data_IF_740015155580
#
_entry.id   IF_740015155580
#
_cell.length_a   1.000
_cell.length_b   1.000
_cell.length_c   1.000
_cell.angle_alpha   90.00
_cell.angle_beta   90.00
_cell.angle_gamma   90.00
#
_symmetry.space_group_name_H-M   'P 1'
#
loop_
_entity.id
_entity.type
_entity.pdbx_description
1 polymer ?
#
# COMPACT_ATOMS: atom_id res chain seq x y z
N UNK A 1 22.47 3.83 14.99
CA UNK A 1 20.95 4.24 15.49
C UNK A 1 20.24 3.40 14.29
N UNK A 2 19.50 2.81 15.06
CA UNK A 2 18.43 1.36 14.48
C UNK A 2 17.61 2.01 13.47
N UNK A 3 17.39 1.73 12.20
CA UNK A 3 16.20 2.37 11.09
C UNK A 3 14.79 2.48 11.68
N UNK A 4 13.82 3.09 11.80
CA UNK A 4 12.67 3.58 12.93
C UNK A 4 11.62 3.32 11.24
N UNK A 5 11.24 1.89 10.71
CA UNK A 5 10.43 2.16 9.83
C UNK A 5 8.74 2.02 10.20
N UNK A 6 8.41 2.91 9.58
CA UNK A 6 6.52 2.97 10.06
C UNK A 6 5.36 2.75 9.41
N UNK A 7 4.47 2.44 9.21
CA UNK A 7 3.43 1.95 8.45
C UNK A 7 2.94 2.96 7.83
N UNK A 8 1.69 2.45 7.39
CA UNK A 8 1.06 3.43 6.53
C UNK A 8 0.29 4.31 8.03
N UNK A 9 0.30 5.95 7.76
CA UNK A 9 -0.34 7.01 8.61
C UNK A 9 -1.60 7.12 8.43
N UNK A 10 -2.41 6.97 9.41
CA UNK A 10 -3.73 6.84 9.62
C UNK A 10 -4.59 8.54 10.47
N UNK A 11 -5.10 8.67 9.92
CA UNK A 11 -5.85 10.00 10.24
C UNK A 11 -7.09 9.50 11.31
N UNK A 12 -7.26 9.77 12.69
CA UNK A 12 -7.80 9.11 13.62
C UNK A 12 -9.18 10.34 13.90
N UNK A 13 -10.54 10.00 14.11
CA UNK A 13 -11.24 10.80 14.09
C UNK A 13 -11.23 12.00 15.08
N UNK A 14 -10.12 11.94 15.92
CA UNK A 14 -10.02 13.22 16.62
C UNK A 14 -9.20 14.20 15.64
N UNK A 15 -8.70 14.15 14.57
CA UNK A 15 -7.69 14.59 13.57
C UNK A 15 -6.56 14.01 13.77
N UNK A 16 -5.61 13.42 14.77
CA UNK A 16 -4.40 13.04 15.19
C UNK A 16 -3.84 12.27 14.03
N UNK A 17 -2.75 12.25 13.47
CA UNK A 17 -2.16 10.95 12.50
C UNK A 17 -2.06 9.96 13.45
N UNK A 18 -1.81 9.04 12.96
CA UNK A 18 -1.24 7.51 14.48
C UNK A 18 -0.44 6.74 13.44
N UNK A 19 0.69 6.47 13.57
CA UNK A 19 1.61 5.73 12.50
C UNK A 19 2.01 4.52 13.42
N UNK A 20 1.60 3.17 12.94
CA UNK A 20 1.72 1.86 14.14
C UNK A 20 3.41 1.79 13.51
N UNK A 21 3.92 0.99 14.25
CA UNK A 21 5.34 0.44 13.97
C UNK A 21 5.38 -0.75 13.04
N UNK A 22 6.13 -0.43 11.90
CA UNK A 22 6.46 -2.00 10.88
C UNK A 22 7.57 -2.17 11.14
N UNK A 23 8.96 -1.45 11.73
CA UNK A 23 10.30 -2.29 11.78
C UNK A 23 10.46 -3.21 10.94
N UNK A 24 11.85 -2.70 10.38
CA UNK A 24 12.65 -3.94 9.05
C UNK A 24 13.69 -4.15 9.71
N UNK A 25 14.37 -3.91 10.82
CA UNK A 25 15.33 -4.60 11.13
C UNK A 25 15.36 -4.65 13.01
N UNK A 26 14.59 -4.02 13.18
CA UNK A 26 14.98 -3.98 15.50
C UNK A 26 13.02 -4.18 15.56
N UNK A 27 13.03 -4.26 17.05
CA UNK A 27 12.26 -4.05 17.38
C UNK A 27 11.69 -3.03 18.01
N UNK A 28 10.23 -2.07 17.13
CA UNK A 28 10.26 -0.87 17.22
C UNK A 28 8.52 -1.06 18.49
N UNK A 29 8.98 -0.29 19.22
CA UNK A 29 7.59 -0.87 20.38
C UNK A 29 6.91 0.21 20.77
N UNK A 30 6.57 1.18 20.15
CA UNK A 30 5.76 2.18 20.00
C UNK A 30 4.99 3.05 18.88
N UNK A 31 4.42 3.33 19.04
CA UNK A 31 3.08 4.19 18.14
C UNK A 31 3.38 5.24 17.65
N UNK A 32 3.70 6.10 16.18
CA UNK A 32 3.78 7.77 16.60
C UNK A 32 2.22 8.34 16.45
N UNK A 33 2.27 9.18 16.99
CA UNK A 33 0.91 10.17 17.22
C UNK A 33 1.32 11.70 16.72
N UNK A 34 1.12 11.96 15.94
CA UNK A 34 1.80 13.86 15.39
C UNK A 34 0.45 14.46 14.91
N UNK A 35 0.28 15.67 15.97
CA UNK A 35 -0.77 16.66 15.59
C UNK A 35 -0.26 17.31 14.55
N UNK A 36 -1.60 17.23 13.54
CA UNK A 36 -1.08 17.89 12.02
C UNK A 36 -1.21 19.38 12.16
N UNK A 37 -1.73 20.04 13.32
CA UNK A 37 -1.83 21.58 13.43
C UNK A 37 -0.26 22.46 14.28
N UNK A 38 -0.04 21.03 15.45
CA UNK A 38 1.07 21.61 16.30
C UNK A 38 2.62 21.15 16.01
N UNK A 39 2.31 20.20 14.77
CA UNK A 39 3.32 19.43 14.57
C UNK A 39 4.00 18.33 15.84
N UNK A 40 3.58 18.84 16.67
CA UNK A 40 3.76 17.97 18.22
C UNK A 40 3.37 16.71 18.12
N UNK A 41 4.63 15.61 18.52
CA UNK A 41 4.76 14.06 18.27
C UNK A 41 4.82 13.38 19.49
N UNK A 42 4.42 12.27 19.71
CA UNK A 42 4.15 11.33 21.12
C UNK A 42 4.19 9.81 20.68
N UNK A 43 5.21 9.85 21.63
CA UNK A 43 5.38 7.85 21.14
C UNK A 43 4.40 7.75 22.27
N UNK A 44 3.52 7.06 21.89
CA UNK A 44 2.61 5.98 22.52
C UNK A 44 3.29 4.04 22.68
N UNK A 45 3.45 4.06 24.22
CA UNK A 45 4.10 2.55 23.88
C UNK A 45 3.33 1.05 23.85
N UNK A 46 3.94 0.09 23.20
CA UNK A 46 3.39 -0.75 22.60
C UNK A 46 3.87 -2.21 23.53
N UNK A 47 2.69 -3.11 23.59
CA UNK A 47 3.14 -4.28 23.83
C UNK A 47 3.60 -5.18 22.40
N UNK A 48 4.82 -5.75 21.75
CA UNK A 48 5.21 -6.15 21.00
C UNK A 48 5.80 -7.48 21.00
N UNK A 49 4.85 -8.16 20.11
CA UNK A 49 5.72 -9.63 19.83
C UNK A 49 6.79 -10.08 19.04
N UNK A 50 6.00 -9.24 17.18
CA UNK A 50 7.35 -9.58 16.31
C UNK A 50 8.26 -8.94 16.20
N UNK A 51 9.15 -8.81 16.02
CA UNK A 51 10.28 -8.01 15.52
C UNK A 51 10.60 -7.22 14.71
N UNK A 52 9.76 -7.23 13.19
CA UNK A 52 9.14 -7.14 12.57
C UNK A 52 8.26 -6.65 11.81
N UNK A 53 7.92 -5.99 10.90
CA UNK A 53 6.53 -5.88 10.22
C UNK A 53 5.57 -5.70 10.92
N UNK A 54 5.68 -5.35 11.56
CA UNK A 54 4.06 -5.84 12.63
C UNK A 54 3.01 -5.58 12.39
N UNK A 55 2.50 -4.35 11.74
CA UNK A 55 1.23 -3.85 11.58
C UNK A 55 0.97 -2.91 9.93
N UNK A 56 0.22 -3.00 9.25
CA UNK A 56 -0.26 -2.26 8.03
C UNK A 56 -1.10 -0.66 7.64
N UNK A 57 -1.99 -1.25 7.14
CA UNK A 57 -3.09 -0.37 6.96
C UNK A 57 -3.90 -0.08 8.13
N UNK A 58 -4.16 1.01 8.51
CA UNK A 58 -5.33 1.47 9.63
C UNK A 58 -6.96 1.39 8.91
N UNK A 59 -7.86 0.63 9.74
CA UNK A 59 -8.85 0.94 9.00
C UNK A 59 -9.68 1.74 10.50
N UNK A 60 -10.44 3.04 10.10
CA UNK A 60 -10.89 3.93 10.80
C UNK A 60 -12.23 3.53 11.05
N UNK A 61 -13.10 3.23 12.63
CA UNK A 61 -14.07 2.97 12.51
C UNK A 61 -14.79 4.15 14.01
N UNK A 62 -15.53 4.93 13.66
CA UNK A 62 -15.89 5.80 14.87
C UNK A 62 -14.54 6.29 15.41
N UNK A 63 -14.51 6.55 16.53
CA UNK A 63 -13.52 6.80 17.30
C UNK A 63 -12.17 5.69 17.82
N UNK A 64 -12.49 4.49 17.04
CA UNK A 64 -11.07 3.69 17.10
C UNK A 64 -10.79 3.42 15.50
N UNK A 65 -9.39 2.94 15.71
CA UNK A 65 -8.89 2.82 14.57
C UNK A 65 -7.77 0.98 14.70
N UNK A 66 -7.91 0.28 13.90
CA UNK A 66 -7.89 -1.44 14.14
C UNK A 66 -6.72 -1.26 13.16
N UNK A 67 -5.60 -1.62 13.11
CA UNK A 67 -4.43 -2.26 12.61
C UNK A 67 -4.32 -3.75 12.46
N UNK A 68 -4.55 -4.92 11.01
CA UNK A 68 -4.68 -5.51 11.27
C UNK A 68 -2.92 -6.25 11.20
N UNK A 69 -2.75 -7.95 11.32
CA UNK A 69 -1.55 -8.36 11.74
C UNK A 69 -0.81 -8.44 10.43
N UNK A 70 0.15 -8.00 10.39
CA UNK A 70 0.97 -8.30 9.23
C UNK A 70 2.34 -9.20 9.81
N UNK A 71 2.97 -8.80 10.44
CA UNK A 71 3.83 -9.82 11.20
C UNK A 71 3.51 -9.89 12.51
N UNK A 72 2.60 -9.20 13.58
CA UNK A 72 2.05 -9.45 14.77
C UNK A 72 0.89 -10.71 14.66
N UNK A 73 0.67 -11.22 15.57
CA UNK A 73 -0.04 -12.25 15.86
C UNK A 73 -1.62 -11.46 16.38
N UNK A 74 -1.68 -10.32 16.67
CA UNK A 74 -3.03 -9.62 17.34
C UNK A 74 -3.29 -8.51 16.29
N UNK A 75 -4.45 -7.80 16.83
CA UNK A 75 -5.09 -7.24 16.09
C UNK A 75 -4.74 -5.45 17.06
N UNK A 76 -3.72 -4.48 16.32
CA UNK A 76 -3.83 -3.77 17.44
C UNK A 76 -4.95 -2.23 16.91
N UNK A 77 -5.44 -2.08 18.25
CA UNK A 77 -6.85 -0.90 18.77
C UNK A 77 -6.78 -0.19 19.24
N UNK A 78 -6.31 1.19 18.64
CA UNK A 78 -6.15 2.50 19.12
C UNK A 78 -7.59 3.39 19.52
N UNK A 79 -7.85 3.55 20.87
CA UNK A 79 -9.33 4.39 21.14
C UNK A 79 -8.71 5.87 20.87
N UNK A 80 -9.32 6.93 20.05
CA UNK A 80 -8.38 7.93 19.29
C UNK A 80 -9.56 8.94 20.67
N UNK A 81 -10.29 8.57 20.89
CA UNK A 81 -10.94 9.62 22.53
C UNK A 81 -10.38 9.74 23.20
N UNK A 82 -9.94 8.44 24.07
CA UNK A 82 -9.47 8.16 24.97
C UNK A 82 -8.00 8.08 25.33
N UNK A 83 -6.96 7.94 24.23
CA UNK A 83 -5.78 7.84 23.74
C UNK A 83 -5.32 6.64 24.54
N UNK A 84 -6.09 5.50 24.29
CA UNK A 84 -5.69 3.87 24.71
C UNK A 84 -5.25 3.44 23.74
N UNK A 85 -4.73 2.23 23.89
CA UNK A 85 -4.16 1.20 23.08
C UNK A 85 -4.72 -0.37 23.57
N UNK A 86 -5.29 -1.21 22.74
CA UNK A 86 -5.28 -2.79 23.26
C UNK A 86 -5.31 -3.74 22.35
N UNK A 87 -5.65 -4.85 22.34
CA UNK A 87 -5.12 -5.69 21.38
C UNK A 87 -6.39 -6.34 21.90
N UNK A 88 -6.67 -7.34 20.20
CA UNK A 88 -8.05 -8.16 20.23
C UNK A 88 -7.17 -9.85 19.45
N UNK A 89 -6.92 -10.84 20.43
CA UNK A 89 -5.88 -11.81 20.70
C UNK A 89 -6.70 -12.56 19.24
N UNK A 90 -6.17 -13.66 18.07
CA UNK A 90 -6.81 -14.06 17.37
C UNK A 90 -6.19 -15.13 17.97
N UNK A 91 -7.08 -16.81 17.69
CA UNK A 91 -7.11 -18.23 17.84
C UNK A 91 -6.19 -18.64 16.71
N UNK A 92 -5.67 -18.55 16.40
CA UNK A 92 -4.31 -18.83 14.64
C UNK A 92 -4.41 -20.35 15.22
N UNK A 93 -5.35 -21.51 14.39
CA UNK A 93 -4.72 -22.47 14.14
C UNK A 93 -3.05 -22.65 14.02
N UNK A 94 -2.74 -24.10 14.27
CA UNK A 94 -1.60 -24.47 14.51
C UNK A 94 -0.15 -24.10 13.43
N UNK A 95 0.65 -23.40 13.65
CA UNK A 95 1.89 -23.21 12.40
C UNK A 95 1.41 -21.62 11.62
N UNK A 96 0.43 -21.47 11.57
CA UNK A 96 -0.33 -20.30 10.93
C UNK A 96 -0.05 -18.84 11.42
N UNK A 97 -0.03 -18.73 13.36
CA UNK A 97 -0.21 -17.30 13.77
C UNK A 97 1.65 -16.70 13.15
N UNK A 98 3.01 -17.87 13.30
CA UNK A 98 4.13 -17.45 12.61
C UNK A 98 4.49 -17.07 11.32
N UNK A 99 3.63 -16.72 10.61
CA UNK A 99 3.72 -16.67 9.08
C UNK A 99 3.50 -14.81 9.24
N UNK A 100 4.65 -14.43 8.09
CA UNK A 100 4.64 -12.88 8.00
C UNK A 100 4.04 -12.67 7.04
N UNK A 101 3.13 -11.22 6.52
CA UNK A 101 2.81 -10.80 5.57
C UNK A 101 1.10 -11.40 5.95
N UNK A 102 0.24 -11.28 7.26
CA UNK A 102 -1.36 -12.14 6.97
C UNK A 102 -1.83 -11.21 5.95
N UNK A 103 -2.27 -10.09 6.55
CA UNK A 103 -3.22 -9.61 6.27
C UNK A 103 -2.38 -7.93 5.45
N UNK A 104 -2.77 -7.13 4.27
CA UNK A 104 -2.79 -6.33 4.10
C UNK A 104 -3.41 -4.99 4.31
N UNK A 105 -4.77 -5.34 4.17
CA UNK A 105 -5.81 -4.36 3.86
C UNK A 105 -7.03 -4.71 4.36
N UNK A 106 -7.83 -4.45 5.48
CA UNK A 106 -9.12 -4.61 6.03
C UNK A 106 -10.65 -3.75 5.02
N UNK A 107 -11.51 -4.43 5.10
CA UNK A 107 -13.01 -3.56 4.45
C UNK A 107 -13.73 -3.90 5.18
N UNK A 108 -14.67 -2.69 5.73
CA UNK A 108 -15.91 -2.35 6.83
C UNK A 108 -16.91 -2.75 6.01
N UNK A 109 -18.11 -3.74 6.04
CA UNK A 109 -19.01 -3.79 5.85
C UNK A 109 -19.98 -4.69 6.98
N UNK A 110 -21.08 -3.76 7.25
CA UNK A 110 -21.85 -4.73 8.00
C UNK A 110 -21.18 -4.56 9.75
N UNK A 111 -20.78 -3.76 10.64
CA UNK A 111 -20.13 -3.66 11.58
C UNK A 111 -19.15 -4.82 11.19
N UNK A 112 -18.56 -5.06 10.77
CA UNK A 112 -17.24 -6.14 10.41
C UNK A 112 -16.23 -5.51 9.48
N UNK A 113 -14.88 -5.76 9.46
CA UNK A 113 -13.74 -5.77 8.99
C UNK A 113 -13.22 -6.93 8.37
N UNK A 114 -13.40 -7.22 7.28
CA UNK A 114 -12.62 -8.42 5.96
C UNK A 114 -11.35 -8.25 5.90
N UNK A 115 -10.75 -9.07 5.74
CA UNK A 115 -9.77 -9.13 5.31
C UNK A 115 -8.44 -10.51 4.60
N UNK A 116 -8.89 -10.32 3.24
CA UNK A 116 -7.97 -11.38 2.54
C UNK A 116 -6.50 -11.92 3.09
N UNK A 117 -6.51 -12.86 2.96
CA UNK A 117 -4.97 -13.52 3.08
C UNK A 117 -3.94 -13.31 2.33
N UNK A 118 -2.77 -12.61 2.83
CA UNK A 118 -2.25 -12.49 1.72
C UNK A 118 -0.69 -13.51 1.48
N UNK A 119 -0.10 -13.61 3.33
CA UNK A 119 0.76 -15.04 3.40
C UNK A 119 1.88 -14.24 2.69
N UNK A 120 3.43 -13.68 3.14
CA UNK A 120 4.23 -13.25 2.74
C UNK A 120 5.31 -14.30 2.43
N UNK A 121 5.69 -15.44 3.41
CA UNK A 121 6.91 -16.32 3.93
C UNK A 121 6.13 -17.42 3.75
N UNK A 122 4.71 -17.62 4.12
CA UNK A 122 4.24 -19.44 4.11
C UNK A 122 2.74 -19.12 3.74
N UNK A 123 2.29 -19.88 2.86
CA UNK A 123 0.54 -19.54 2.49
C UNK A 123 -0.41 -19.30 3.64
N UNK A 124 -1.08 -18.51 3.28
CA UNK A 124 -1.86 -18.40 4.47
C UNK A 124 -3.41 -18.31 3.69
N UNK A 125 -4.04 -19.32 3.88
CA UNK A 125 -5.77 -19.95 3.31
C UNK A 125 -7.23 -18.94 4.29
N UNK A 126 -6.36 -18.19 5.19
CA UNK A 126 -7.53 -17.81 6.46
C UNK A 126 -8.00 -16.52 6.35
N UNK A 127 -9.22 -15.90 5.68
CA UNK A 127 -9.54 -14.94 5.55
C UNK A 127 -10.02 -14.28 6.82
N UNK A 128 -9.84 -13.29 7.87
CA UNK A 128 -9.51 -12.52 9.12
C UNK A 128 -11.17 -11.79 8.48
N UNK A 129 -12.02 -11.83 9.75
CA UNK A 129 -13.48 -11.02 9.93
C UNK A 129 -13.48 -11.01 11.29
N UNK A 130 -13.91 -9.78 12.04
CA UNK A 130 -13.63 -9.09 13.09
C UNK A 130 -14.94 -8.23 12.94
N UNK A 131 -15.87 -8.72 13.93
CA UNK A 131 -16.62 -8.27 14.72
C UNK A 131 -16.81 -7.21 15.61
N UNK A 132 -17.20 -5.69 14.86
CA UNK A 132 -16.79 -4.51 15.77
C UNK A 132 -17.82 -4.37 17.04
N UNK A 133 -18.59 -4.78 17.14
CA UNK A 133 -19.80 -4.68 18.43
C UNK A 133 -19.45 -5.63 19.12
N UNK A 134 -19.10 -6.57 19.08
CA UNK A 134 -18.12 -7.33 20.32
C UNK A 134 -16.78 -7.99 20.54
N UNK A 135 -16.33 -6.91 19.31
CA UNK A 135 -14.44 -7.31 19.38
C UNK A 135 -13.90 -8.57 19.27
N UNK A 136 -14.83 -9.75 18.17
CA UNK A 136 -14.75 -11.55 18.44
C UNK A 136 -13.82 -11.26 16.98
N UNK A 137 -13.21 -11.94 16.96
CA UNK A 137 -12.38 -12.33 15.51
C UNK A 137 -13.11 -13.93 15.23
N UNK A 138 -13.32 -14.28 14.02
CA UNK A 138 -13.59 -15.65 13.43
C UNK A 138 -12.40 -15.38 12.22
N UNK A 139 -11.54 -16.43 12.01
CA UNK A 139 -10.94 -16.95 10.63
C UNK A 139 -12.02 -18.10 9.82
N UNK A 140 -11.81 -17.27 8.93
CA UNK A 140 -12.73 -18.21 7.40
C UNK A 140 -11.76 -18.98 6.62
N UNK A 141 -12.02 -20.15 6.47
CA UNK A 141 -11.18 -20.97 5.77
C UNK A 141 -11.17 -20.70 4.05
N UNK A 142 -10.38 -20.32 3.17
CA UNK A 142 -10.57 -20.41 1.63
C UNK A 142 -9.75 -21.01 1.00
N UNK A 143 -10.49 -22.43 0.01
CA UNK A 143 -10.08 -23.53 -0.24
C UNK A 143 -9.50 -22.95 -1.28
N UNK A 144 -7.98 -23.06 -1.57
CA UNK A 144 -7.45 -22.85 -2.74
C UNK A 144 -6.98 -23.52 -3.44
N UNK A 145 -6.95 -23.79 -4.85
CA UNK A 145 -6.77 -25.34 -5.49
C UNK A 145 -4.82 -25.30 -5.22
N UNK A 146 -4.39 -24.26 -5.41
CA UNK A 146 -2.84 -23.42 -5.40
C UNK A 146 -2.59 -23.23 -3.85
N UNK A 147 -0.98 -23.84 -3.20
CA UNK A 147 -0.32 -23.92 -2.26
C UNK A 147 0.47 -22.57 -2.33
N UNK A 148 0.52 -21.36 -2.17
CA UNK A 148 1.23 -20.34 -2.62
C UNK A 148 1.37 -18.89 -1.68
N UNK A 149 2.51 -18.50 -1.82
CA UNK A 149 2.56 -16.92 -1.12
C UNK A 149 1.83 -16.00 -1.94
N UNK A 150 1.84 -15.52 -1.05
CA UNK A 150 1.41 -13.95 -1.69
C UNK A 150 0.34 -13.47 -2.82
N UNK A 151 -0.68 -14.55 -2.64
CA UNK A 151 -2.01 -14.59 -3.42
C UNK A 151 -2.70 -13.31 -3.97
N UNK A 152 -3.32 -12.89 -2.34
CA UNK A 152 -3.85 -11.14 -3.13
C UNK A 152 -2.98 -10.15 -2.48
N UNK A 153 -2.64 -9.05 -2.73
CA UNK A 153 -2.31 -8.37 -2.08
C UNK A 153 -2.83 -7.25 -1.78
N UNK A 154 -3.47 -6.30 -2.42
CA UNK A 154 -4.72 -5.56 -2.01
C UNK A 154 -6.08 -5.91 -3.05
N UNK A 155 -7.02 -5.38 -2.39
CA UNK A 155 -8.45 -5.59 -2.51
C UNK A 155 -9.46 -4.57 -2.66
N UNK A 156 -10.45 -4.79 -3.33
CA UNK A 156 -11.44 -3.55 -2.94
C UNK A 156 -12.82 -4.46 -2.71
N UNK A 157 -13.90 -3.19 -1.90
CA UNK A 157 -15.00 -3.64 -1.72
C UNK A 157 -15.62 -2.96 -2.90
N UNK A 158 -17.00 -3.87 -3.29
CA UNK A 158 -17.98 -3.48 -4.37
C UNK A 158 -18.86 -4.06 -3.85
N UNK A 159 -20.36 -3.02 -3.31
CA UNK A 159 -21.72 -3.01 -2.25
C UNK A 159 -20.71 -4.38 -1.51
N UNK A 160 -21.78 -5.68 -1.35
CA UNK A 160 -21.30 -6.22 0.09
C UNK A 160 -20.21 -7.29 -0.93
N UNK A 161 -19.21 -6.95 -1.63
CA UNK A 161 -18.63 -8.41 -2.52
C UNK A 161 -17.20 -7.81 -2.08
N UNK A 162 -16.49 -8.51 -1.71
CA UNK A 162 -14.88 -8.19 -1.97
C UNK A 162 -14.27 -9.06 -3.16
N UNK A 163 -13.25 -8.03 -3.63
CA UNK A 163 -12.50 -8.75 -4.70
C UNK A 163 -10.76 -8.61 -4.69
N UNK A 164 -10.53 -9.30 -5.02
CA UNK A 164 -8.77 -9.65 -5.30
C UNK A 164 -8.39 -10.11 -6.18
N UNK A 165 -7.33 -9.56 -6.85
CA UNK A 165 -6.70 -10.33 -8.72
C UNK A 165 -5.52 -11.22 -7.99
N UNK A 166 -5.04 -12.21 -8.84
CA UNK A 166 -4.32 -12.93 -8.83
C UNK A 166 -2.61 -12.16 -8.74
N UNK A 167 -1.45 -12.26 -7.41
CA UNK A 167 -0.16 -11.86 -7.58
C UNK A 167 0.97 -12.89 -7.77
N UNK A 168 0.69 -14.54 -6.72
CA UNK A 168 1.18 -15.52 -6.38
C UNK A 168 2.99 -14.83 -6.14
N UNK A 169 3.68 -15.82 -5.46
CA UNK A 169 5.05 -15.05 -5.46
C UNK A 169 6.00 -16.48 -6.09
N UNK A 170 5.76 -17.66 -5.92
CA UNK A 170 6.42 -19.00 -6.08
C UNK A 170 6.26 -19.86 -7.55
N UNK A 171 4.46 -20.04 -7.30
CA UNK A 171 3.92 -20.95 -8.27
C UNK A 171 3.18 -20.07 -8.89
N UNK A 172 2.63 -20.31 -10.67
CA UNK A 172 2.07 -19.88 -11.12
C UNK A 172 0.39 -19.54 -10.24
N UNK A 173 -0.25 -18.31 -10.19
CA UNK A 173 -1.36 -18.53 -9.62
C UNK A 173 -2.54 -17.37 -10.33
N UNK A 174 -3.37 -18.11 -10.75
CA UNK A 174 -4.25 -17.49 -11.71
C UNK A 174 -5.57 -16.90 -11.10
N UNK A 175 -5.62 -17.31 -9.72
CA UNK A 175 -7.31 -17.49 -9.19
C UNK A 175 -7.40 -15.85 -8.48
N UNK A 176 -8.83 -14.86 -9.05
CA UNK A 176 -9.53 -14.06 -8.73
C UNK A 176 -9.94 -14.78 -7.30
N UNK A 177 -10.06 -13.82 -6.31
CA UNK A 177 -11.31 -14.23 -5.55
C UNK A 177 -12.53 -13.01 -5.38
N UNK A 178 -13.52 -13.30 -5.25
CA UNK A 178 -15.15 -13.10 -4.87
C UNK A 178 -15.53 -13.45 -3.76
N UNK A 179 -15.27 -12.32 -2.70
CA UNK A 179 -16.47 -12.99 -1.29
C UNK A 179 -17.24 -12.23 -1.02
N UNK A 180 -17.99 -12.79 -0.80
CA UNK A 180 -19.67 -12.21 -0.61
C UNK A 180 -19.79 -11.81 1.15
N UNK A 181 -19.61 -10.93 1.90
CA UNK A 181 -19.78 -10.56 3.21
C UNK A 181 -21.23 -11.32 3.92
N UNK A 182 -21.84 -11.20 2.98
CA UNK A 182 -23.50 -11.26 3.99
C UNK A 182 -23.58 -12.97 4.48
N UNK A 183 -23.23 -13.42 3.16
CA UNK A 183 -23.29 -14.97 3.74
C UNK A 183 -22.18 -15.97 3.60
N UNK A 184 -20.88 -15.29 3.45
CA UNK A 184 -19.47 -15.96 3.04
C UNK A 184 -19.45 -16.71 2.17
N UNK A 185 -19.81 -16.66 1.04
CA UNK A 185 -20.18 -17.36 0.01
C UNK A 185 -18.46 -17.07 -0.79
N UNK A 186 -17.69 -18.24 -1.20
CA UNK A 186 -16.32 -17.76 -2.25
C UNK A 186 -16.48 -17.92 -3.63
N UNK A 187 -16.24 -17.45 -4.41
CA UNK A 187 -15.95 -17.46 -5.84
C UNK A 187 -14.62 -16.98 -6.06
N UNK A 188 -14.02 -18.43 -6.69
CA UNK A 188 -12.75 -18.29 -7.49
C UNK A 188 -12.63 -18.59 -9.11
N UNK A 189 -12.32 -17.51 -9.64
CA UNK A 189 -12.52 -17.44 -10.61
C UNK A 189 -10.57 -17.50 -11.26
N UNK A 190 -10.44 -18.98 -12.25
CA UNK A 190 -9.12 -18.97 -13.16
C UNK A 190 -9.13 -17.92 -14.37
N UNK A 191 -8.23 -17.17 -14.24
CA UNK A 191 -8.12 -15.62 -15.35
C UNK A 191 -7.12 -16.12 -16.06
N UNK A 192 -6.17 -17.26 -15.66
CA UNK A 192 -5.30 -18.35 -16.97
C UNK A 192 -5.47 -17.76 -18.44
N UNK A 193 -6.81 -17.83 -18.99
CA UNK A 193 -7.08 -17.74 -19.89
C UNK A 193 -7.30 -15.92 -20.63
N UNK A 194 -6.95 -15.26 -19.84
CA UNK A 194 -7.09 -13.72 -20.27
C UNK A 194 -5.37 -13.52 -20.53
N UNK A 195 -4.47 -14.35 -19.79
CA UNK A 195 -3.11 -13.84 -20.19
C UNK A 195 -2.57 -14.80 -20.44
N UNK A 196 -2.67 -15.78 -21.91
CA UNK A 196 -1.86 -16.95 -22.46
C UNK A 196 -0.76 -17.33 -22.27
N UNK A 197 -0.43 -15.91 -22.35
CA UNK A 197 1.21 -16.28 -22.98
C UNK A 197 1.99 -15.90 -21.35
N UNK A 198 1.35 -15.86 -20.34
CA UNK A 198 1.82 -15.50 -19.10
C UNK A 198 1.30 -16.12 -17.96
N UNK A 199 0.24 -17.32 -18.70
CA UNK A 199 -0.57 -18.26 -17.27
C UNK A 199 0.68 -18.44 -16.81
N UNK A 200 1.66 -18.82 -16.80
CA UNK A 200 2.59 -19.81 -16.05
C UNK A 200 3.81 -18.24 -15.29
N UNK A 201 3.55 -16.95 -15.53
CA UNK A 201 4.55 -16.52 -14.72
C UNK A 201 3.68 -16.41 -13.59
N UNK A 202 4.51 -15.32 -11.99
CA UNK A 202 4.48 -15.12 -10.87
C UNK A 202 4.20 -13.57 -10.81
N UNK A 203 3.79 -13.14 -9.83
CA UNK A 203 3.58 -11.49 -9.23
C UNK A 203 3.39 -11.02 -10.82
N UNK A 204 1.23 -11.41 -10.85
CA UNK A 204 1.14 -10.65 -11.85
C UNK A 204 0.99 -9.17 -11.70
N UNK A 205 -0.22 -9.13 -10.43
CA UNK A 205 -0.54 -8.44 -10.32
C UNK A 205 -0.89 -8.08 -8.61
N UNK A 206 -0.90 -6.66 -8.49
CA UNK A 206 -0.35 -6.25 -6.70
C UNK A 206 -1.56 -5.26 -6.23
N UNK A 207 -2.03 -3.79 -7.22
CA UNK A 207 -2.69 -3.30 -7.01
C UNK A 207 -4.25 -3.39 -7.66
N UNK A 208 -5.11 -2.84 -7.05
CA UNK A 208 -5.99 -2.87 -7.79
C UNK A 208 -7.09 -1.86 -7.24
N UNK A 209 -8.63 -1.30 -8.33
CA UNK A 209 -8.65 0.26 -7.83
C UNK A 209 -10.48 0.01 -8.40
N UNK A 210 -11.55 0.76 -7.68
CA UNK A 210 -12.85 0.58 -7.71
C UNK A 210 -13.06 2.23 -8.14
N UNK A 211 -13.62 2.42 -9.35
CA UNK A 211 -14.27 3.10 -9.99
C UNK A 211 -15.29 3.43 -10.65
N UNK A 212 -16.26 4.32 -10.74
CA UNK A 212 -17.69 4.25 -11.36
C UNK A 212 -18.10 2.79 -11.25
N UNK A 213 -18.38 1.76 -10.61
CA UNK A 213 -18.45 0.44 -10.21
C UNK A 213 -17.91 -0.22 -11.07
N UNK A 214 -16.67 -0.32 -11.92
CA UNK A 214 -15.71 -1.04 -12.71
C UNK A 214 -14.12 -1.12 -11.69
N UNK A 215 -13.61 -2.75 -11.69
CA UNK A 215 -12.77 -2.74 -10.95
C UNK A 215 -11.42 -2.74 -12.24
N UNK A 216 -10.64 -2.26 -11.30
CA UNK A 216 -9.35 -2.24 -12.58
C UNK A 216 -7.96 -2.69 -12.21
N UNK A 217 -7.26 -3.91 -12.42
CA UNK A 217 -6.10 -4.14 -12.38
C UNK A 217 -4.93 -3.89 -13.07
N UNK A 218 -3.98 -2.73 -12.74
CA UNK A 218 -2.60 -2.55 -13.94
C UNK A 218 -1.81 -3.58 -13.83
N UNK A 219 -0.89 -3.91 -14.92
CA UNK A 219 0.22 -4.97 -14.77
C UNK A 219 1.15 -4.80 -13.43
N UNK A 220 1.29 -5.47 -13.08
CA UNK A 220 2.53 -5.53 -11.84
C UNK A 220 3.89 -5.93 -12.64
N UNK A 221 3.62 -7.26 -12.94
CA UNK A 221 4.33 -8.01 -13.86
C UNK A 221 6.05 -8.48 -13.38
N UNK A 222 5.69 -9.66 -12.75
CA UNK A 222 7.84 -10.00 -12.79
C UNK A 222 8.25 -10.02 -14.23
N UNK A 223 7.89 -10.03 -15.25
CA UNK A 223 8.68 -9.78 -16.59
C UNK A 223 8.28 -8.71 -16.98
N UNK A 224 8.86 -8.48 -18.02
CA UNK A 224 8.95 -6.79 -18.33
C UNK A 224 8.05 -6.77 -19.64
N UNK A 225 7.67 -7.75 -20.35
CA UNK A 225 6.76 -7.81 -21.42
C UNK A 225 4.97 -7.88 -20.78
N UNK A 226 4.94 -8.45 -19.45
CA UNK A 226 3.49 -8.05 -19.23
C UNK A 226 3.13 -7.26 -18.72
N UNK A 227 1.98 -6.90 -19.79
CA UNK A 227 1.49 -5.88 -20.34
C UNK A 227 -0.13 -5.98 -19.82
N UNK A 228 -0.44 -6.99 -19.11
CA UNK A 228 -2.19 -7.12 -19.08
C UNK A 228 -2.85 -6.25 -18.08
N UNK A 229 -3.96 -5.36 -18.53
CA UNK A 229 -4.79 -5.06 -17.44
C UNK A 229 -5.87 -6.01 -17.38
N UNK A 230 -6.45 -6.00 -16.39
CA UNK A 230 -7.69 -6.94 -15.74
C UNK A 230 -8.75 -5.66 -16.08
N UNK A 231 -9.97 -5.97 -15.77
CA UNK A 231 -10.94 -5.21 -15.80
C UNK A 231 -12.40 -6.29 -15.35
N UNK A 232 -12.68 -5.81 -14.54
CA UNK A 232 -13.91 -6.18 -14.20
C UNK A 232 -15.16 -5.47 -14.05
N UNK A 233 -16.31 -5.71 -14.68
CA UNK A 233 -17.64 -5.17 -15.35
C UNK A 233 -18.97 -6.08 -14.84
N UNK A 234 -19.75 -5.77 -13.77
CA UNK A 234 -20.69 -6.34 -13.65
C UNK A 234 -20.58 -8.03 -13.27
N UNK A 235 -19.47 -8.26 -13.07
CA UNK A 235 -18.94 -9.45 -12.19
C UNK A 235 -18.38 -10.31 -13.28
N UNK A 236 -18.15 -9.82 -14.22
CA UNK A 236 -17.33 -10.73 -15.58
C UNK A 236 -15.75 -9.65 -15.72
N UNK A 237 -14.85 -10.82 -15.66
CA UNK A 237 -13.29 -10.65 -16.05
C UNK A 237 -12.98 -10.40 -17.80
N UNK A 238 -12.80 -9.27 -17.64
CA UNK A 238 -11.86 -9.08 -18.93
C UNK A 238 -10.38 -8.66 -18.85
N UNK A 239 -9.46 -9.48 -20.17
CA UNK A 239 -8.01 -8.39 -19.70
C UNK A 239 -8.13 -7.86 -21.46
N UNK A 240 -6.97 -6.57 -21.53
CA UNK A 240 -6.44 -5.64 -22.51
C UNK A 240 -4.97 -5.64 -22.48
N UNK A 241 -4.34 -5.66 -23.50
CA UNK A 241 -2.94 -5.43 -23.47
C UNK A 241 -2.80 -3.97 -23.57
N UNK A 242 -2.03 -3.29 -22.28
CA UNK A 242 -1.57 -1.95 -22.14
C UNK A 242 -0.55 -1.19 -23.29
N UNK A 243 0.30 -2.19 -23.73
CA UNK A 243 1.32 -2.18 -24.78
C UNK A 243 2.91 -1.29 -23.74
N UNK A 244 2.43 -1.50 -22.08
CA UNK A 244 3.54 -1.03 -21.36
C UNK A 244 4.22 -2.30 -21.02
N UNK A 245 5.61 -2.01 -21.60
CA UNK A 245 6.81 -2.92 -21.27
C UNK A 245 7.83 -2.33 -21.19
N UNK A 246 8.95 -3.18 -21.09
CA UNK A 246 10.55 -2.51 -20.68
C UNK A 246 10.54 -2.61 -19.08
N UNK A 247 10.08 -3.05 -18.22
CA UNK A 247 10.14 -3.34 -17.05
C UNK A 247 9.87 -4.24 -16.28
N UNK A 248 10.03 -4.61 -14.82
CA UNK A 248 8.99 -5.22 -13.80
C UNK A 248 8.66 -4.63 -13.17
N UNK A 249 7.64 -5.18 -12.18
CA UNK A 249 6.91 -4.71 -11.26
C UNK A 249 6.40 -2.66 -11.17
N UNK A 250 5.70 -2.64 -12.31
CA UNK A 250 5.25 -1.47 -13.33
C UNK A 250 4.29 -0.77 -12.16
N UNK A 251 3.48 -0.59 -11.43
CA UNK A 251 2.57 -0.50 -10.95
C UNK A 251 2.56 -0.77 -9.25
N UNK A 252 2.94 -0.03 -8.44
CA UNK A 252 2.06 -0.95 -6.79
C UNK A 252 1.01 -0.51 -6.02
N UNK A 253 1.18 1.41 -6.45
CA UNK A 253 -0.12 2.25 -6.07
C UNK A 253 -0.90 2.91 -7.02
N UNK A 254 -1.83 3.50 -6.82
CA UNK A 254 -2.68 4.33 -6.88
C UNK A 254 -3.68 5.45 -6.21
N UNK A 255 -3.92 6.35 -6.98
CA UNK A 255 -4.65 7.22 -6.52
C UNK A 255 -6.43 7.36 -7.03
N UNK A 256 -6.94 6.91 -6.04
CA UNK A 256 -8.77 7.38 -6.52
C UNK A 256 -9.09 8.69 -6.58
N UNK A 257 -9.00 9.38 -7.45
CA UNK A 257 -9.24 10.94 -7.12
C UNK A 257 -10.65 11.08 -7.09
N UNK A 258 -11.18 12.98 -6.32
CA UNK A 258 -12.64 13.16 -6.30
C UNK A 258 -13.63 12.96 -7.29
N UNK A 259 -12.77 13.43 -8.78
CA UNK A 259 -13.70 13.52 -10.24
C UNK A 259 -13.31 12.26 -10.55
N UNK A 260 -13.49 10.72 -9.92
CA UNK A 260 -13.67 9.87 -10.47
C UNK A 260 -12.32 9.23 -11.45
N UNK A 261 -11.03 9.95 -11.51
CA UNK A 261 -10.18 9.39 -12.06
C UNK A 261 -9.39 8.24 -11.03
N UNK A 262 -8.44 7.50 -11.95
CA UNK A 262 -7.28 6.61 -11.46
C UNK A 262 -6.44 6.96 -11.85
N UNK A 263 -4.79 7.11 -11.32
CA UNK A 263 -3.66 7.63 -11.40
C UNK A 263 -2.45 6.52 -10.97
N UNK A 264 -1.85 5.34 -11.74
CA UNK A 264 -0.99 5.01 -11.50
C UNK A 264 0.28 5.37 -11.58
N UNK A 265 1.15 5.57 -10.47
CA UNK A 265 2.18 6.70 -10.46
C UNK A 265 3.89 5.09 -11.60
N UNK A 266 4.55 5.70 -11.55
CA UNK A 266 5.94 4.70 -12.14
C UNK A 266 6.12 3.99 -10.99
N UNK A 267 6.17 2.72 -10.83
CA UNK A 267 7.43 1.69 -10.04
C UNK A 267 8.85 1.42 -10.36
N UNK A 268 8.20 0.43 -11.37
CA UNK A 268 9.87 -0.28 -11.87
C UNK A 268 10.78 -0.62 -10.85
N UNK A 269 11.44 -1.89 -10.96
CA UNK A 269 12.16 -1.90 -10.26
C UNK A 269 13.92 -2.55 -11.13
N UNK A 270 13.91 -3.02 -12.00
CA UNK A 270 15.02 -3.19 -12.77
C UNK A 270 15.56 -2.13 -13.83
N UNK A 271 14.98 -1.52 -13.84
CA UNK A 271 14.95 0.06 -15.04
C UNK A 271 14.07 0.82 -14.90
N UNK A 272 15.29 2.32 -15.34
CA UNK A 272 14.79 3.97 -15.19
C UNK A 272 13.20 3.84 -15.84
N UNK A 273 12.77 3.76 -15.72
CA UNK A 273 11.05 4.07 -15.95
C UNK A 273 10.29 4.82 -15.80
N UNK A 274 9.36 5.28 -16.63
CA UNK A 274 8.56 6.43 -16.52
C UNK A 274 7.23 6.64 -16.96
N UNK A 275 6.33 5.30 -17.24
CA UNK A 275 5.42 5.72 -17.95
C UNK A 275 4.10 5.37 -16.77
N UNK A 276 3.37 6.68 -16.29
CA UNK A 276 2.62 6.88 -15.57
C UNK A 276 1.01 6.07 -16.22
N UNK A 277 0.30 5.84 -15.84
CA UNK A 277 -0.71 4.96 -16.44
C UNK A 277 -2.01 6.36 -15.97
N UNK A 278 -2.82 6.50 -16.29
CA UNK A 278 -4.27 7.12 -16.16
C UNK A 278 -5.31 6.04 -16.74
N UNK A 279 -6.31 6.38 -15.74
CA UNK A 279 -7.72 6.05 -16.38
C UNK A 279 -8.72 6.67 -16.02
N UNK A 280 -9.36 6.79 -17.49
CA UNK A 280 -10.21 8.18 -17.22
C UNK A 280 -11.84 7.95 -18.12
N UNK A 281 -13.01 7.47 -17.14
CA UNK A 281 -14.16 7.24 -17.93
C UNK A 281 -14.22 5.69 -18.66
N UNK A 282 -13.22 4.89 -17.85
CA UNK A 282 -12.90 3.67 -19.03
C UNK A 282 -11.76 3.87 -20.09
N UNK A 283 -11.33 5.00 -20.39
CA UNK A 283 -9.87 5.09 -21.02
C UNK A 283 -9.01 5.11 -20.56
N UNK A 284 -7.92 4.30 -21.11
CA UNK A 284 -6.65 3.97 -20.20
C UNK A 284 -5.86 4.74 -21.02
N UNK A 285 -4.71 6.03 -20.29
CA UNK A 285 -3.83 6.68 -20.89
C UNK A 285 -2.47 6.23 -20.31
N UNK A 286 -1.75 6.22 -21.09
CA UNK A 286 -0.06 6.62 -20.67
C UNK A 286 0.45 7.75 -20.48
N UNK A 287 1.20 8.39 -19.64
CA UNK A 287 1.85 9.47 -19.91
C UNK A 287 3.69 9.08 -19.86
N UNK A 288 4.28 9.71 -20.14
CA UNK A 288 5.74 9.31 -20.10
C UNK A 288 6.37 10.21 -19.67
N UNK A 289 6.77 10.74 -18.59
CA UNK A 289 7.39 11.26 -17.48
C UNK A 289 8.62 11.63 -17.58
N UNK A 290 8.98 13.13 -17.42
CA UNK A 290 10.30 13.82 -17.63
C UNK A 290 11.41 13.49 -16.59
N UNK A 291 11.28 11.81 -15.70
CA UNK A 291 11.36 11.72 -14.53
C UNK A 291 12.32 10.50 -14.67
N UNK A 292 13.63 10.69 -15.42
CA UNK A 292 14.70 9.50 -15.75
C UNK A 292 15.35 8.95 -14.74
N UNK A 293 14.93 9.10 -13.18
CA UNK A 293 16.04 8.88 -12.61
C UNK A 293 15.69 7.81 -11.63
N UNK A 294 16.23 6.98 -11.11
CA UNK A 294 15.83 5.62 -9.67
C UNK A 294 14.96 4.78 -10.47
N UNK A 295 14.78 3.97 -9.85
CA UNK A 295 13.86 2.67 -9.97
C UNK A 295 12.81 2.63 -8.99
N UNK A 296 11.57 2.18 -8.45
CA UNK A 296 10.88 2.26 -7.31
C UNK A 296 10.27 3.62 -7.52
N UNK A 297 10.15 4.64 -7.90
CA UNK A 297 10.14 5.87 -7.48
C UNK A 297 9.30 6.58 -6.85
N UNK A 298 8.21 5.60 -6.96
CA UNK A 298 6.41 6.33 -6.04
C UNK A 298 5.65 5.15 -5.58
N UNK A 299 5.77 5.20 -4.24
CA UNK A 299 4.90 4.18 -3.68
C UNK A 299 3.37 4.74 -2.80
N UNK A 300 3.74 6.19 -2.67
CA UNK A 300 2.36 6.74 -1.97
C UNK A 300 2.31 7.53 -2.70
N UNK A 301 0.66 8.34 -2.36
CA UNK A 301 0.58 9.36 -3.07
C UNK A 301 -1.23 10.01 -2.52
N UNK A 302 -1.40 11.13 -2.84
CA UNK A 302 -2.67 11.55 -2.22
C UNK A 302 -3.24 12.89 -3.03
N UNK A 303 -4.70 12.97 -2.90
CA UNK A 303 -4.87 14.47 -3.51
C UNK A 303 -5.64 15.29 -2.65
N UNK A 304 -4.91 16.70 -2.58
CA UNK A 304 -4.89 17.56 -2.24
C UNK A 304 -7.01 17.99 -2.35
N UNK A 305 -7.20 19.19 -1.54
CA UNK A 305 -8.47 20.07 -1.84
C UNK A 305 -8.75 20.53 -3.38
N UNK A 306 -7.47 21.02 -4.10
CA UNK A 306 -8.02 21.79 -5.28
C UNK A 306 -8.25 20.76 -6.57
N UNK A 307 -7.77 18.92 -5.92
CA UNK A 307 -7.55 18.64 -7.32
C UNK A 307 -6.24 18.05 -7.93
N UNK A 308 -5.06 18.39 -6.64
CA UNK A 308 -4.18 17.74 -7.44
C UNK A 308 -3.72 16.75 -6.82
N UNK A 309 -3.17 15.67 -7.50
CA UNK A 309 -2.73 14.63 -6.80
C UNK A 309 -0.61 14.83 -6.72
N UNK A 310 -0.57 14.30 -5.45
CA UNK A 310 1.13 14.58 -5.22
C UNK A 310 1.56 13.14 -4.49
N UNK A 311 2.50 12.47 -5.42
CA UNK A 311 3.30 10.78 -4.88
C UNK A 311 4.60 11.63 -4.70
N UNK A 312 4.90 11.25 -3.59
CA UNK A 312 6.01 11.61 -2.67
C UNK A 312 7.13 10.35 -3.31
N UNK A 313 8.23 10.92 -3.09
CA UNK A 313 9.95 9.82 -3.43
C UNK A 313 10.21 8.71 -2.84
N UNK A 314 10.20 7.62 -3.38
CA UNK A 314 10.82 6.65 -2.66
C UNK A 314 12.13 6.42 -3.30
N UNK A 315 12.31 6.45 -4.42
CA UNK A 315 13.91 6.10 -4.70
C UNK A 315 14.11 4.48 -4.62
N UNK A 316 15.42 4.11 -5.22
CA UNK A 316 15.93 2.66 -5.28
C UNK A 316 15.60 1.90 -4.29
N UNK A 317 15.90 0.63 -4.55
CA UNK A 317 16.35 -0.55 -3.11
C UNK A 317 17.09 -1.27 -3.28
N UNK A 318 18.11 -1.13 -2.80
CA UNK A 318 19.47 -2.42 -2.63
C UNK A 318 18.88 -3.83 -2.93
N UNK A 319 17.78 -4.21 -2.74
CA UNK A 319 17.13 -5.70 -2.42
C UNK A 319 17.59 -6.66 -3.88
N UNK A 320 18.46 -6.12 -4.59
CA UNK A 320 18.41 -7.36 -6.35
C UNK A 320 20.34 -6.98 -6.57
N UNK A 321 20.68 -8.14 -5.54
CA UNK A 321 22.40 -8.15 -6.28
C UNK A 321 22.59 -8.09 -7.48
N UNK A 322 21.64 -8.49 -8.75
CA UNK A 322 21.70 -8.48 -9.82
C UNK A 322 21.53 -7.55 -10.73
N UNK A 323 21.45 -6.42 -10.32
CA UNK A 323 21.10 -5.18 -11.00
C UNK A 323 22.43 -4.13 -11.18
N UNK A 324 22.50 -4.20 -12.55
CA UNK A 324 23.76 -3.58 -12.77
C UNK A 324 23.94 -1.85 -12.76
N UNK A 325 22.47 -1.65 -12.10
CA UNK A 325 22.03 -0.12 -12.13
C UNK A 325 22.93 0.05 -10.76
N UNK A 326 23.77 1.32 -10.62
CA UNK A 326 24.27 1.90 -9.47
C UNK A 326 22.80 2.90 -8.98
N UNK A 327 22.26 2.12 -8.26
CA UNK A 327 21.09 3.37 -7.24
C UNK A 327 21.81 4.60 -7.02
N UNK A 328 21.46 5.49 -7.28
CA UNK A 328 22.10 6.86 -7.20
C UNK A 328 21.66 7.60 -6.27
N UNK A 329 20.30 7.34 -5.38
CA UNK A 329 19.65 8.03 -4.37
C UNK A 329 18.93 9.35 -4.60
N UNK A 330 18.63 10.09 -6.05
CA UNK A 330 18.84 10.92 -6.48
C UNK A 330 17.27 11.60 -6.39
N UNK A 331 16.82 10.53 -6.38
CA UNK A 331 15.10 10.94 -6.72
C UNK A 331 14.77 11.98 -4.88
N UNK A 332 14.90 13.07 -5.47
CA UNK A 332 14.26 14.31 -4.34
C UNK A 332 12.88 14.89 -5.02
N UNK A 333 12.35 14.62 -5.47
CA UNK A 333 11.23 14.96 -6.49
C UNK A 333 9.84 14.88 -5.71
N UNK A 334 8.97 15.25 -5.82
CA UNK A 334 7.13 15.26 -5.64
C UNK A 334 6.82 15.36 -7.04
N UNK A 335 6.29 14.10 -7.37
CA UNK A 335 5.55 14.80 -8.81
C UNK A 335 4.04 14.79 -8.52
N UNK A 336 3.48 16.31 -9.10
CA UNK A 336 2.38 16.96 -8.88
C UNK A 336 1.82 16.56 -10.19
N UNK A 337 0.46 16.09 -10.30
CA UNK A 337 -0.32 15.93 -11.31
C UNK A 337 -1.90 16.79 -10.90
N UNK A 338 -1.92 17.83 -12.01
CA UNK A 338 -3.74 18.45 -12.12
C UNK A 338 -4.40 17.36 -12.96
N UNK A 339 -4.98 17.11 -11.72
CA UNK A 339 -6.71 15.90 -12.57
C UNK A 339 -7.55 17.55 -13.47
N UNK A 340 -7.12 18.29 -13.22
CA UNK A 340 -8.32 19.17 -14.54
C UNK A 340 -7.95 18.61 -15.70
N UNK A 341 -6.73 18.72 -15.73
CA UNK A 341 -5.90 18.75 -17.35
C UNK A 341 -5.17 17.99 -17.73
N UNK A 342 -5.05 16.89 -16.81
CA UNK A 342 -3.97 15.65 -16.66
C UNK A 342 -2.39 16.29 -16.78
N UNK A 343 -2.00 17.60 -17.01
CA UNK A 343 -0.65 18.39 -16.40
C UNK A 343 0.17 17.79 -15.45
N UNK A 344 1.63 17.40 -15.39
CA UNK A 344 2.15 16.90 -14.56
C UNK A 344 3.53 17.98 -14.52
N UNK A 345 4.16 18.06 -13.59
CA UNK A 345 5.39 19.05 -13.27
C UNK A 345 5.87 18.02 -11.73
N UNK A 346 7.13 18.63 -10.85
CA UNK A 346 7.88 18.30 -10.24
C UNK A 346 8.18 18.85 -9.45
N UNK A 347 8.25 18.99 -7.99
CA UNK A 347 8.42 19.88 -7.28
C UNK A 347 9.87 19.22 -6.10
N UNK A 348 11.14 20.16 -6.30
CA UNK A 348 12.40 19.78 -5.53
C UNK A 348 12.25 19.54 -4.14
N UNK A 349 12.75 18.76 -3.41
CA UNK A 349 12.39 18.40 -2.22
C UNK A 349 13.65 18.13 -1.37
N UNK A 350 14.85 18.74 -2.44
CA UNK A 350 16.72 17.52 -2.05
C UNK A 350 17.25 18.19 -0.80
N UNK A 351 16.87 19.87 -0.11
CA UNK A 351 16.58 20.10 0.94
C UNK A 351 16.54 19.48 1.70
N UNK A 352 15.62 18.30 1.95
CA UNK A 352 15.10 17.58 3.06
C UNK A 352 15.95 16.17 3.13
N UNK A 353 17.08 16.05 2.48
CA UNK A 353 18.44 15.02 2.17
C UNK A 353 19.36 15.68 2.54
N UNK A 354 19.94 15.52 3.59
CA UNK A 354 21.63 15.66 4.15
C UNK A 354 22.34 15.21 3.11
N UNK A 355 22.91 14.33 2.54
CA UNK A 355 23.12 13.66 1.37
C UNK A 355 22.09 13.04 0.01
N UNK A 356 22.52 12.82 -0.90
CA UNK A 356 21.25 12.57 -2.04
C UNK A 356 21.75 11.00 -2.23
N UNK A 357 22.46 10.27 -1.42
CA UNK A 357 22.88 8.67 -1.22
C UNK A 357 21.45 7.88 -0.78
N UNK A 358 20.72 8.47 -0.16
CA UNK A 358 19.68 8.01 0.58
C UNK A 358 18.66 6.99 -0.46
N UNK A 359 18.33 6.12 -0.41
CA UNK A 359 17.52 5.36 -1.26
C UNK A 359 16.09 4.98 0.02
N UNK A 360 14.81 4.46 -0.75
CA UNK A 360 14.21 4.21 0.44
C UNK A 360 13.18 5.29 1.37
N UNK A 361 13.09 6.48 0.51
CA UNK A 361 13.06 7.60 1.81
C UNK A 361 11.73 7.21 2.55
N UNK A 362 10.84 7.47 1.27
CA UNK A 362 9.32 7.42 2.07
C UNK A 362 8.34 6.27 1.37
N UNK A 363 7.83 5.50 2.01
CA UNK A 363 6.89 4.64 1.69
C UNK A 363 5.53 4.76 1.73
N UNK A 364 4.74 6.01 2.75
CA UNK A 364 3.43 5.66 2.95
C UNK A 364 3.18 7.42 3.24
N UNK A 365 2.37 8.29 2.68
CA UNK A 365 1.91 9.14 3.47
C UNK A 365 -0.02 9.53 3.25
N UNK A 366 0.29 10.47 4.69
CA UNK A 366 -1.55 10.67 4.14
C UNK A 366 -1.54 12.63 4.16
N UNK A 367 -2.60 12.84 4.32
CA UNK A 367 -3.19 13.91 3.44
C UNK A 367 -4.09 14.94 4.87
N UNK A 368 -3.90 16.23 5.77
CA UNK A 368 -4.80 16.89 6.41
C UNK A 368 -4.98 18.44 6.10
N UNK A 369 -6.05 18.89 5.84
CA UNK A 369 -5.85 20.07 6.21
C UNK A 369 -4.74 20.92 4.67
N UNK A 370 -4.43 19.68 3.57
CA UNK A 370 -3.77 19.79 2.41
C UNK A 370 -2.34 19.95 3.09
N UNK A 371 -1.96 19.60 3.80
CA UNK A 371 -0.77 19.41 4.35
C UNK A 371 -0.19 17.67 4.10
N UNK A 372 0.82 17.01 3.63
CA UNK A 372 1.17 15.49 3.67
C UNK A 372 2.13 15.50 4.37
N UNK A 373 1.74 14.28 4.74
CA UNK A 373 2.78 13.88 5.87
C UNK A 373 3.20 12.45 5.80
N UNK A 374 4.81 12.84 4.97
CA UNK A 374 5.37 10.80 4.68
C UNK A 374 5.88 10.93 5.64
N UNK A 375 6.17 9.44 6.45
CA UNK A 375 6.70 8.71 6.71
C UNK A 375 7.86 8.11 6.19
N UNK A 376 9.27 7.89 7.29
CA UNK A 376 10.33 7.28 6.73
C UNK A 376 10.43 6.23 6.46
N UNK A 377 10.77 4.89 5.37
CA UNK A 377 10.61 3.89 5.38
C UNK A 377 11.68 3.13 6.22
N UNK A 378 12.96 3.46 6.88
CA UNK A 378 13.59 3.34 7.72
C UNK A 378 14.69 1.95 6.86
N UNK A 379 15.00 1.96 5.91
CA UNK A 379 16.36 1.21 5.42
C UNK A 379 17.24 1.66 5.63
N UNK A 380 17.41 2.97 5.08
CA UNK A 380 18.51 3.22 5.88
C UNK A 380 18.85 4.08 7.07
N UNK A 381 19.74 3.72 7.81
CA UNK A 381 19.96 4.18 9.43
C UNK A 381 19.62 5.64 9.55
N UNK A 382 20.28 6.57 8.08
CA UNK A 382 20.07 8.20 8.23
C UNK A 382 19.41 8.89 7.85
N UNK A 383 17.97 8.37 7.77
CA UNK A 383 17.03 8.86 7.09
C UNK A 383 15.70 8.55 8.12
N UNK A 384 15.61 9.53 8.53
CA UNK A 384 14.10 9.07 10.10
C UNK A 384 13.56 10.07 10.25
N UNK A 385 13.22 10.95 9.12
CA UNK A 385 12.42 12.16 8.95
C UNK A 385 11.14 12.10 8.76
N UNK A 386 10.12 12.61 8.76
CA UNK A 386 9.00 12.73 8.44
C UNK A 386 9.33 14.29 7.78
N UNK A 387 8.67 13.91 6.64
CA UNK A 387 8.28 15.05 5.63
C UNK A 387 7.19 15.71 5.92
N UNK A 388 6.72 17.12 5.98
CA UNK A 388 5.61 18.03 6.34
C UNK A 388 5.61 18.78 4.64
N UNK A 389 4.84 18.89 4.02
CA UNK A 389 4.61 19.88 3.30
C UNK A 389 3.14 19.96 2.62
N UNK A 390 3.44 21.56 2.38
CA UNK A 390 1.94 22.26 2.03
C UNK A 390 1.68 22.17 0.73
N UNK A 391 0.90 21.38 0.64
CA UNK A 391 0.24 21.42 -1.08
C UNK A 391 -0.49 22.35 -1.72
N UNK A 392 -0.85 23.60 -0.82
CA UNK A 392 -0.99 24.51 -1.30
C UNK A 392 0.03 25.73 -1.76
N UNK A 393 1.08 25.82 -1.23
CA UNK A 393 2.27 27.16 -1.52
C UNK A 393 3.37 25.86 -2.18
N UNK A 394 2.95 24.45 -2.07
CA UNK A 394 3.55 23.61 -2.74
C UNK A 394 5.42 23.69 -1.97
N UNK A 395 5.77 23.85 -1.00
CA UNK A 395 6.76 23.99 0.00
C UNK A 395 6.99 23.10 0.97
N UNK A 396 8.47 22.78 1.57
CA UNK A 396 8.48 22.03 2.47
C UNK A 396 8.18 23.15 4.17
N UNK A 397 6.81 22.91 4.98
CA UNK A 397 7.15 23.23 6.13
C UNK A 397 8.06 23.15 7.06
N UNK A 398 8.43 21.73 7.30
CA UNK A 398 9.27 21.30 8.29
C UNK A 398 9.71 19.74 8.16
N UNK A 399 10.50 19.42 8.75
CA UNK A 399 10.89 18.11 8.43
C UNK A 399 11.31 17.60 10.41
N UNK A 400 10.21 16.11 10.83
CA UNK A 400 10.48 15.91 12.09
C UNK A 400 11.16 15.08 12.24
N UNK A 401 12.43 15.21 13.19
CA UNK A 401 13.50 13.98 13.46
C UNK A 401 12.99 13.19 14.13
N UNK A 402 12.59 12.52 13.92
CA UNK A 402 12.17 10.66 14.68
C UNK A 402 13.10 10.27 15.92
N UNK A 403 14.64 10.87 15.97
CA UNK A 403 15.90 10.73 16.43
C UNK A 403 15.67 11.66 17.48
N UNK A 404 15.11 12.80 17.62
CA UNK A 404 14.62 13.93 18.36
C UNK A 404 14.03 13.49 19.90
N UNK A 405 12.99 12.59 19.23
CA UNK A 405 11.95 12.00 20.18
C UNK A 405 11.83 11.35 21.45
#
# INVERSE_FOLDING_TARGET
MTPQAFSYPTVGADGIIYVPPYGLTETLDYMLAINPTTYATIKIPLEVNASKEKWTFGTVVGDKIYWLPYGEDRILVCDTHHETVSYINIDWPEGVGSTRGKYVQGHIYDNKIFALPYGEDKPLDYMLVVDLVTDTVELKYIAVPINDCKKWHQSVLRNNKIYAVPRGAYTPFNFAVEYNCDDGTIKLTNLATLYPDHADTTMKFTTIALVDDIIYAPPYGYHDDFDYMLVNKDGDWTSSRTGITGTTRKYFTHVKTKNNKLYFPPAGHHSVWSKFLMIDRGVVKTIDLDVTKETKKYFAGVENSQGKVYYIPRGGCVCDPDADLKLTGDLAEVLVVDTKDDRYYTVDISECFTDNTTIEKYNACCIVNDVIFAMPYGESESFQTVLVFDTTTETIIKTLDLNEL
#
